data_IF_272753699002
#
_entry.id   IF_272753699002
#
_cell.length_a   1.000
_cell.length_b   1.000
_cell.length_c   1.000
_cell.angle_alpha   90.00
_cell.angle_beta   90.00
_cell.angle_gamma   90.00
#
_symmetry.space_group_name_H-M   'P 1'
#
loop_
_entity.id
_entity.type
_entity.pdbx_description
1 polymer ?
#
# COMPACT_ATOMS: atom_id res chain seq x y z
N UNK A 1 9.39 -11.34 34.11
CA UNK A 1 8.82 -11.08 32.45
C UNK A 1 7.83 -12.35 32.47
N UNK A 2 6.06 -11.86 32.61
CA UNK A 2 4.86 -12.96 32.10
C UNK A 2 5.11 -12.94 30.17
N UNK A 3 4.62 -14.03 29.99
CA UNK A 3 4.59 -14.48 28.34
C UNK A 3 3.83 -13.45 28.01
N UNK A 4 4.24 -13.09 26.23
CA UNK A 4 3.09 -12.37 25.63
C UNK A 4 2.07 -13.28 25.08
N UNK A 5 0.95 -13.98 25.40
CA UNK A 5 0.03 -14.86 25.16
C UNK A 5 -1.19 -13.77 25.79
N UNK A 6 -1.73 -12.52 24.86
CA UNK A 6 -3.07 -11.86 24.87
C UNK A 6 -3.15 -10.70 24.81
N UNK A 7 -2.58 -10.42 23.32
CA UNK A 7 -2.55 -8.91 22.76
C UNK A 7 -3.02 -8.73 21.36
N UNK A 8 -4.06 -9.44 21.27
CA UNK A 8 -5.29 -9.54 20.48
C UNK A 8 -6.89 -9.46 20.40
N UNK A 9 -6.80 -9.16 21.53
CA UNK A 9 -8.36 -8.63 22.03
C UNK A 9 -9.08 -8.03 22.69
N UNK A 10 -8.43 -6.37 22.09
CA UNK A 10 -9.33 -5.61 22.98
C UNK A 10 -9.36 -4.22 21.95
N UNK A 11 -10.46 -3.96 21.00
CA UNK A 11 -11.66 -3.31 21.26
C UNK A 11 -12.84 -3.83 20.31
N UNK A 12 -13.99 -3.66 20.51
CA UNK A 12 -14.97 -4.45 19.83
C UNK A 12 -15.21 -3.14 18.78
N UNK A 13 -14.33 -3.56 18.11
CA UNK A 13 -15.24 -2.84 16.30
C UNK A 13 -16.08 -3.18 15.43
N UNK A 14 -17.50 -3.49 15.50
CA UNK A 14 -17.88 -4.33 14.62
C UNK A 14 -17.47 -3.99 13.06
N UNK A 15 -16.40 -4.90 13.01
CA UNK A 15 -15.58 -4.81 11.58
C UNK A 15 -16.56 -5.91 10.27
N UNK A 16 -16.91 -5.62 9.78
CA UNK A 16 -16.98 -6.24 8.33
C UNK A 16 -16.12 -7.43 7.78
N UNK A 17 -16.78 -9.01 7.48
CA UNK A 17 -15.87 -10.07 7.15
C UNK A 17 -14.89 -9.30 6.16
N UNK A 18 -13.53 -9.30 6.56
CA UNK A 18 -12.58 -9.45 4.85
C UNK A 18 -12.84 -9.78 4.37
N UNK A 19 -13.28 -10.90 3.83
CA UNK A 19 -13.64 -11.13 2.32
C UNK A 19 -14.86 -10.60 1.97
N UNK A 20 -15.75 -9.76 2.28
CA UNK A 20 -16.22 -9.06 1.73
C UNK A 20 -15.58 -7.39 1.09
N UNK A 21 -14.80 -7.44 1.68
CA UNK A 21 -13.90 -6.77 0.91
C UNK A 21 -12.95 -6.55 0.10
N UNK A 22 -13.10 -5.66 -1.22
CA UNK A 22 -12.22 -5.90 -2.49
C UNK A 22 -11.53 -4.54 -2.00
N UNK A 23 -10.28 -4.32 -2.70
CA UNK A 23 -9.13 -3.58 -2.80
C UNK A 23 -8.50 -3.60 -3.82
N UNK A 24 -9.04 -2.04 -4.27
CA UNK A 24 -8.48 -1.49 -5.90
C UNK A 24 -7.49 -0.78 -6.10
N UNK A 25 -5.89 -1.28 -6.59
CA UNK A 25 -5.44 -0.76 -6.64
C UNK A 25 -4.62 -0.42 -8.01
N UNK A 26 -3.70 0.47 -8.31
CA UNK A 26 -3.03 1.27 -9.70
C UNK A 26 -4.17 1.69 -11.12
N UNK A 27 -5.45 2.29 -10.35
CA UNK A 27 -6.42 2.32 -11.28
C UNK A 27 -6.65 4.11 -10.97
N UNK A 28 -7.31 4.79 -12.03
CA UNK A 28 -7.42 5.96 -12.24
C UNK A 28 -9.56 6.23 -12.32
N UNK A 29 -9.72 5.28 -12.52
CA UNK A 29 -11.16 5.09 -13.15
C UNK A 29 -11.96 3.81 -12.70
N UNK A 30 -12.44 4.09 -11.78
CA UNK A 30 -13.24 2.85 -10.80
C UNK A 30 -13.95 2.16 -11.64
N UNK A 31 -14.81 2.88 -12.33
CA UNK A 31 -15.90 1.97 -13.47
C UNK A 31 -15.91 1.62 -14.74
N UNK A 32 -14.24 1.61 -14.97
CA UNK A 32 -13.94 0.66 -16.41
C UNK A 32 -13.46 -0.72 -15.58
N UNK A 33 -14.34 -1.19 -15.75
CA UNK A 33 -14.67 -2.65 -15.13
C UNK A 33 -13.14 -3.83 -16.11
N UNK A 34 -12.87 -3.58 -16.98
CA UNK A 34 -11.84 -3.97 -17.63
C UNK A 34 -10.70 -3.65 -16.37
N UNK A 35 -10.97 -4.73 -15.40
CA UNK A 35 -9.98 -5.33 -14.26
C UNK A 35 -9.22 -6.20 -15.16
N UNK A 36 -8.08 -5.53 -15.18
CA UNK A 36 -7.05 -6.60 -14.86
C UNK A 36 -6.56 -7.31 -13.87
N UNK A 37 -6.94 -8.98 -13.65
CA UNK A 37 -7.29 -9.18 -12.60
C UNK A 37 -6.21 -9.11 -11.99
N UNK A 38 -4.51 -8.47 -12.30
CA UNK A 38 -3.54 -7.77 -11.08
C UNK A 38 -4.28 -6.28 -10.66
N UNK A 39 -5.33 -5.95 -10.69
CA UNK A 39 -5.55 -4.72 -10.22
C UNK A 39 -6.64 -4.57 -8.89
N UNK A 40 -7.29 -5.96 -8.51
CA UNK A 40 -7.88 -5.94 -7.41
C UNK A 40 -7.78 -7.43 -6.46
N UNK A 41 -7.94 -7.01 -5.29
CA UNK A 41 -7.17 -8.39 -4.50
C UNK A 41 -8.94 -7.76 -3.31
N UNK A 42 -8.53 -9.51 -2.64
CA UNK A 42 -9.91 -9.37 -1.50
C UNK A 42 -9.38 -9.62 -0.70
N UNK A 43 -9.69 -9.01 0.91
CA UNK A 43 -8.60 -8.57 1.87
C UNK A 43 -9.25 -10.18 2.47
N UNK A 44 -7.83 -10.67 3.41
CA UNK A 44 -7.40 -11.57 4.07
C UNK A 44 -7.89 -11.41 5.35
N UNK A 45 -7.10 -10.15 6.33
CA UNK A 45 -7.36 -10.10 7.36
C UNK A 45 -7.64 -8.07 7.74
N UNK A 46 -8.37 -7.81 8.92
CA UNK A 46 -8.33 -6.42 9.04
C UNK A 46 -7.64 -6.28 10.39
N UNK A 47 -6.82 -5.46 10.72
CA UNK A 47 -6.44 -4.96 12.06
C UNK A 47 -7.00 -3.67 12.10
N UNK A 48 -6.91 -3.35 13.27
CA UNK A 48 -7.50 -2.18 14.11
C UNK A 48 -6.45 -1.75 15.17
N UNK A 49 -5.86 -0.54 15.42
CA UNK A 49 -5.10 0.13 16.41
C UNK A 49 -5.61 -0.59 17.73
N UNK A 50 -4.51 -1.36 18.88
CA UNK A 50 -5.58 -1.45 19.77
C UNK A 50 -6.01 -0.20 20.60
N UNK A 51 -5.65 1.08 20.99
CA UNK A 51 -6.01 2.15 21.39
C UNK A 51 -7.34 3.05 21.07
N UNK A 52 -7.58 2.20 19.30
CA UNK A 52 -8.78 3.36 18.87
C UNK A 52 -9.77 3.43 19.56
N UNK A 53 -9.97 4.50 20.19
CA UNK A 53 -11.01 5.09 20.42
C UNK A 53 -11.83 6.11 19.91
N UNK A 54 -13.17 5.62 19.15
CA UNK A 54 -14.54 6.57 18.89
C UNK A 54 -15.03 7.30 19.93
N UNK A 55 -15.52 8.40 20.24
CA UNK A 55 -16.54 8.86 21.10
C UNK A 55 -17.24 9.93 20.10
N UNK A 56 -18.08 10.39 20.88
CA UNK A 56 -19.10 11.33 19.58
C UNK A 56 -18.36 12.43 19.62
N UNK A 57 -17.58 13.75 20.50
CA UNK A 57 -16.81 14.08 20.82
C UNK A 57 -15.32 14.64 19.92
N UNK A 58 -14.59 13.13 19.89
CA UNK A 58 -13.22 12.69 19.30
C UNK A 58 -13.40 11.51 18.29
N UNK A 59 -12.07 11.30 18.01
CA UNK A 59 -11.56 9.68 18.05
C UNK A 59 -10.14 9.92 18.21
N UNK A 60 -9.65 9.07 18.29
CA UNK A 60 -8.12 8.79 18.78
C UNK A 60 -7.84 7.28 18.27
N UNK A 61 -6.25 7.42 17.78
CA UNK A 61 -5.56 6.25 17.20
C UNK A 61 -6.70 5.70 16.19
N UNK A 62 -7.41 6.55 14.95
CA UNK A 62 -8.08 5.94 14.13
C UNK A 62 -7.51 5.50 12.69
N UNK A 63 -6.64 4.51 12.72
CA UNK A 63 -5.61 3.61 12.18
C UNK A 63 -6.27 1.99 11.76
N UNK A 64 -6.39 1.23 11.06
CA UNK A 64 -6.50 0.47 10.38
C UNK A 64 -5.43 -0.32 9.40
N UNK A 65 -5.55 -1.57 9.38
CA UNK A 65 -4.53 -2.21 8.41
C UNK A 65 -5.05 -3.49 7.50
N UNK A 66 -5.38 -3.46 5.93
CA UNK A 66 -6.08 -4.37 5.60
C UNK A 66 -4.83 -5.23 4.95
N UNK A 67 -4.93 -6.68 5.18
CA UNK A 67 -3.90 -7.76 4.76
C UNK A 67 -4.87 -8.20 3.10
N UNK A 68 -4.33 -8.12 2.57
CA UNK A 68 -5.05 -8.67 0.98
C UNK A 68 -4.26 -9.84 0.69
N UNK A 69 -5.19 -10.63 -0.35
CA UNK A 69 -4.77 -11.94 -1.16
C UNK A 69 -5.15 -12.35 -2.25
N UNK A 70 -4.55 -12.44 -3.25
CA UNK A 70 -2.72 -12.94 -3.39
C UNK A 70 -2.43 -11.34 -3.19
N UNK A 71 -1.13 -11.22 -2.81
CA UNK A 71 -0.53 -10.01 -2.52
C UNK A 71 -0.46 -9.03 -4.27
N UNK A 72 -0.77 -7.94 -4.26
CA UNK A 72 -0.59 -6.67 -5.97
C UNK A 72 0.68 -7.07 -6.09
N UNK A 73 0.97 -7.51 -7.30
CA UNK A 73 2.40 -7.81 -8.20
C UNK A 73 2.27 -5.88 -8.28
N UNK A 74 3.64 -5.95 -8.34
CA UNK A 74 4.12 -4.06 -8.09
C UNK A 74 4.50 -3.76 -9.34
N UNK A 75 4.09 -2.85 -9.73
CA UNK A 75 4.26 -2.29 -11.29
C UNK A 75 4.81 -0.80 -10.93
N UNK A 76 5.71 -0.22 -11.31
CA UNK A 76 6.56 1.12 -11.38
C UNK A 76 5.79 2.15 -12.10
N UNK A 77 5.38 2.75 -11.22
CA UNK A 77 4.14 4.47 -11.82
C UNK A 77 2.92 3.57 -11.74
N UNK A 78 2.41 2.89 -11.74
CA UNK A 78 0.86 2.09 -11.34
C UNK A 78 0.58 1.35 -9.66
N UNK A 79 1.37 0.35 -9.45
CA UNK A 79 1.19 -0.46 -8.54
C UNK A 79 2.71 0.30 -7.57
N UNK A 80 2.56 1.04 -6.21
CA UNK A 80 3.86 1.05 -5.98
C UNK A 80 3.57 0.69 -4.22
N UNK A 81 4.72 0.47 -3.28
CA UNK A 81 4.66 0.90 -1.62
C UNK A 81 5.12 2.27 -1.55
N UNK A 82 4.69 2.84 -0.59
CA UNK A 82 4.93 3.87 0.10
C UNK A 82 6.57 3.38 0.85
N UNK A 83 7.67 3.82 0.78
CA UNK A 83 8.53 3.06 1.45
C UNK A 83 8.84 4.06 2.98
N UNK A 84 8.33 3.69 4.56
CA UNK A 84 8.36 3.91 5.67
C UNK A 84 9.89 4.01 6.07
N UNK A 85 10.76 5.04 5.90
CA UNK A 85 12.03 5.05 6.94
C UNK A 85 12.11 5.38 8.24
N UNK A 86 12.69 4.98 8.97
CA UNK A 86 12.77 5.33 10.61
C UNK A 86 12.90 6.87 10.88
N UNK A 87 13.48 7.43 9.84
CA UNK A 87 13.77 9.08 10.60
C UNK A 87 12.50 9.68 9.72
N UNK A 88 11.73 9.60 9.16
CA UNK A 88 10.28 9.77 8.62
C UNK A 88 9.36 10.35 9.80
N UNK A 89 9.33 8.97 11.08
CA UNK A 89 8.06 9.98 12.14
C UNK A 89 9.22 11.19 12.28
N UNK A 90 9.87 11.54 12.71
CA UNK A 90 10.30 12.72 13.09
C UNK A 90 10.61 14.22 12.17
N UNK A 91 10.39 13.59 10.80
CA UNK A 91 10.37 14.17 9.64
C UNK A 91 8.93 14.02 9.54
N UNK A 92 7.81 14.03 9.32
CA UNK A 92 6.62 14.15 9.78
C UNK A 92 5.80 15.18 11.16
N UNK A 93 6.76 14.75 12.12
CA UNK A 93 6.31 15.29 13.41
C UNK A 93 6.99 16.83 13.19
N UNK A 94 7.91 16.81 12.63
CA UNK A 94 8.77 18.30 12.46
C UNK A 94 7.54 19.17 10.94
N UNK A 95 7.41 18.53 10.10
CA UNK A 95 6.12 18.92 9.08
C UNK A 95 4.77 19.49 9.78
N UNK A 96 4.29 18.98 10.97
CA UNK A 96 3.24 18.84 11.63
C UNK A 96 3.34 20.27 12.54
N UNK A 97 4.47 19.93 13.35
CA UNK A 97 4.58 21.18 14.34
C UNK A 97 4.83 22.64 13.45
N UNK A 98 5.50 22.39 12.42
CA UNK A 98 5.97 23.77 11.51
C UNK A 98 5.95 23.95 9.90
N UNK A 99 4.36 23.77 9.87
CA UNK A 99 3.60 23.56 8.64
C UNK A 99 4.11 25.02 7.70
N UNK A 100 5.14 25.06 7.26
CA UNK A 100 5.99 26.26 6.41
C UNK A 100 6.34 25.64 5.08
N UNK A 101 5.24 26.47 4.17
CA UNK A 101 5.84 26.28 2.37
C UNK A 101 5.90 24.80 1.91
N UNK A 102 5.19 23.97 2.57
CA UNK A 102 4.70 21.90 2.27
C UNK A 102 3.98 22.83 1.27
N UNK A 103 4.19 21.50 0.08
CA UNK A 103 3.78 21.11 -1.04
C UNK A 103 3.07 20.01 -0.57
N UNK A 104 1.43 20.16 -0.16
CA UNK A 104 0.62 19.28 0.29
C UNK A 104 -0.40 18.89 -1.11
N UNK A 105 -0.80 17.42 -1.19
CA UNK A 105 -1.66 16.87 -2.07
C UNK A 105 -2.55 15.81 -0.81
N UNK A 106 -3.95 16.01 -1.40
CA UNK A 106 -4.69 15.04 -1.50
C UNK A 106 -5.47 14.39 -2.85
N UNK A 107 -5.36 12.97 -2.26
CA UNK A 107 -6.19 12.34 -3.77
C UNK A 107 -7.31 11.05 -3.38
N UNK A 108 -8.86 11.25 -3.61
CA UNK A 108 -9.63 10.55 -4.09
C UNK A 108 -10.79 10.56 -4.72
N UNK A 109 -11.80 9.69 -4.80
CA UNK A 109 -12.61 9.59 -6.01
C UNK A 109 -13.91 9.71 -5.01
N UNK A 110 -14.17 10.92 -3.89
CA UNK A 110 -14.85 11.29 -3.22
C UNK A 110 -15.70 11.88 -3.97
N UNK A 111 -17.12 12.42 -3.68
CA UNK A 111 -18.45 13.06 -4.47
C UNK A 111 -18.27 14.51 -4.58
N UNK A 112 -18.66 14.54 -5.91
CA UNK A 112 -18.63 16.23 -6.03
C UNK A 112 -19.82 16.69 -5.47
N UNK A 113 -20.14 18.24 -4.38
CA UNK A 113 -21.12 18.40 -3.63
C UNK A 113 -22.47 17.75 -3.90
N UNK A 114 -23.19 17.71 -3.77
CA UNK A 114 -24.68 17.66 -2.82
C UNK A 114 -25.10 16.40 -4.39
N UNK A 115 -24.00 16.18 -4.46
CA UNK A 115 -24.31 14.73 -5.88
C UNK A 115 -24.06 13.47 -5.54
N UNK A 116 -24.92 12.39 -5.09
CA UNK A 116 -24.90 11.54 -4.60
C UNK A 116 -24.10 10.33 -5.57
N UNK A 117 -23.44 10.79 -6.61
CA UNK A 117 -23.08 10.38 -7.96
C UNK A 117 -20.77 10.04 -7.29
N UNK A 118 -20.20 9.53 -7.42
CA UNK A 118 -18.76 9.26 -7.11
C UNK A 118 -18.34 9.31 -8.19
N UNK A 119 -16.72 10.00 -7.83
CA UNK A 119 -16.47 10.75 -9.13
C UNK A 119 -15.85 9.34 -9.78
N UNK A 120 -15.65 9.85 -10.79
CA UNK A 120 -15.30 8.32 -11.51
C UNK A 120 -14.12 7.88 -11.89
N UNK A 121 -13.49 9.30 -11.81
CA UNK A 121 -11.97 9.52 -12.05
C UNK A 121 -11.41 9.99 -11.12
N UNK A 122 -10.30 9.53 -10.74
CA UNK A 122 -9.11 10.21 -9.22
C UNK A 122 -9.20 11.58 -9.36
N UNK A 123 -9.50 12.49 -8.54
CA UNK A 123 -9.40 13.44 -8.39
C UNK A 123 -7.80 14.07 -7.04
N UNK A 124 -6.86 14.89 -7.35
CA UNK A 124 -6.20 15.57 -6.65
C UNK A 124 -6.31 16.87 -6.55
N UNK A 125 -5.98 17.30 -5.39
CA UNK A 125 -6.32 19.13 -5.12
C UNK A 125 -5.06 19.03 -4.12
N UNK A 126 -5.17 20.34 -4.13
CA UNK A 126 -3.68 20.94 -3.43
C UNK A 126 -4.17 21.56 -2.52
N UNK A 127 -3.10 21.12 -1.01
CA UNK A 127 -3.98 21.72 0.13
C UNK A 127 -3.04 22.32 0.73
N UNK A 128 -3.17 22.88 1.61
CA UNK A 128 -2.20 23.95 3.13
C UNK A 128 -2.53 23.08 4.23
N UNK A 129 -1.35 22.66 4.54
CA UNK A 129 -1.18 21.98 6.01
C UNK A 129 -1.55 23.54 6.92
N UNK A 130 -1.99 23.29 8.19
CA UNK A 130 -2.29 24.46 9.00
C UNK A 130 -1.76 24.27 10.13
N UNK A 131 -1.48 25.24 10.81
CA UNK A 131 -0.39 25.19 12.50
C UNK A 131 -1.81 24.43 13.33
N UNK A 132 -1.28 23.60 14.23
CA UNK A 132 -2.10 22.81 15.24
C UNK A 132 -3.30 23.97 16.15
N UNK A 133 -2.32 25.01 16.53
CA UNK A 133 -3.38 26.12 16.80
C UNK A 133 -4.48 26.43 16.18
N UNK A 134 -4.06 26.89 14.82
CA UNK A 134 -5.33 27.20 13.87
C UNK A 134 -5.99 26.04 13.51
N UNK A 135 -5.89 24.75 13.37
CA UNK A 135 -6.62 23.90 13.47
C UNK A 135 -7.42 23.43 14.96
N UNK A 136 -7.02 23.62 16.24
CA UNK A 136 -7.84 23.27 17.28
C UNK A 136 -8.72 24.39 17.41
N UNK A 137 -8.25 26.12 17.48
CA UNK A 137 -9.09 27.21 17.31
C UNK A 137 -10.61 26.72 15.97
N UNK A 138 -10.34 26.33 15.37
CA UNK A 138 -11.41 26.49 13.86
C UNK A 138 -11.93 25.79 14.46
N UNK A 139 -11.49 23.99 14.75
CA UNK A 139 -12.85 22.92 15.61
C UNK A 139 -13.37 23.63 16.10
N UNK A 140 -13.04 24.17 17.33
CA UNK A 140 -13.99 24.70 18.53
C UNK A 140 -14.93 25.34 18.33
N UNK A 141 -14.30 26.70 17.26
CA UNK A 141 -15.44 27.76 16.83
C UNK A 141 -16.25 27.03 15.93
N UNK A 142 -16.05 26.28 15.05
CA UNK A 142 -16.93 25.69 14.10
C UNK A 142 -18.02 24.65 14.60
N UNK A 143 -17.77 24.32 15.75
CA UNK A 143 -18.21 23.23 16.68
C UNK A 143 -18.85 23.17 17.72
N UNK A 144 -18.56 24.60 18.14
CA UNK A 144 -19.13 25.31 19.82
C UNK A 144 -20.72 25.09 18.93
N UNK A 145 -21.30 24.75 20.73
CA UNK A 145 -22.72 24.54 20.88
C UNK A 145 -23.66 23.74 19.82
N UNK A 146 -22.83 22.93 19.30
CA UNK A 146 -23.21 21.46 18.34
C UNK A 146 -23.10 20.36 19.36
N UNK A 147 -24.07 19.36 18.64
CA UNK A 147 -24.01 18.26 19.46
C UNK A 147 -23.88 17.28 19.24
N UNK A 148 -22.28 16.63 19.18
CA UNK A 148 -21.32 17.03 20.37
C UNK A 148 -20.67 17.96 19.72
N UNK A 149 -20.01 18.82 20.71
CA UNK A 149 -18.97 20.03 20.21
C UNK A 149 -17.89 18.84 20.26
N UNK A 150 -16.70 19.33 19.28
CA UNK A 150 -15.51 18.63 19.02
C UNK A 150 -14.37 18.94 19.69
N UNK A 151 -13.69 17.76 20.22
CA UNK A 151 -12.55 17.96 20.84
C UNK A 151 -11.17 17.75 20.05
N UNK A 152 -10.44 19.15 19.54
CA UNK A 152 -8.93 18.34 19.00
C UNK A 152 -7.54 18.14 20.00
N UNK A 153 -7.56 17.01 19.30
CA UNK A 153 -6.28 16.33 20.14
C UNK A 153 -4.87 16.79 19.72
N UNK A 154 -4.06 17.47 20.24
CA UNK A 154 -2.79 18.00 19.04
C UNK A 154 -2.29 16.65 18.83
N UNK A 155 -2.02 15.60 19.78
CA UNK A 155 -0.97 14.52 19.93
C UNK A 155 -1.80 13.65 18.69
N UNK A 156 -2.69 13.55 18.34
CA UNK A 156 -3.31 12.91 17.24
C UNK A 156 -4.23 13.48 16.23
N UNK A 157 -4.45 14.82 16.22
CA UNK A 157 -4.85 15.30 14.96
C UNK A 157 -4.04 16.66 14.78
N UNK A 158 -3.98 16.53 13.01
CA UNK A 158 -3.86 17.97 12.34
C UNK A 158 -4.81 18.40 11.56
N UNK A 159 -4.66 19.31 10.62
CA UNK A 159 -6.17 19.64 9.94
C UNK A 159 -5.22 20.10 8.35
N UNK A 160 -5.87 20.20 7.14
CA UNK A 160 -5.64 21.34 6.02
C UNK A 160 -7.07 21.22 5.23
N UNK A 161 -6.21 22.69 4.70
CA UNK A 161 -7.64 23.34 3.91
C UNK A 161 -7.50 23.36 2.40
N UNK A 162 -8.25 23.11 1.37
CA UNK A 162 -7.32 23.59 -0.23
C UNK A 162 -7.27 24.72 -0.30
N UNK A 163 -6.33 24.61 -1.39
CA UNK A 163 -5.59 26.03 -2.18
C UNK A 163 -6.37 27.06 -3.11
N UNK A 164 -7.33 25.79 -3.80
CA UNK A 164 -8.21 26.12 -5.04
C UNK A 164 -9.67 26.79 -4.18
N UNK A 165 -10.36 27.48 -4.36
CA UNK A 165 -11.56 28.42 -4.26
C UNK A 165 -12.59 27.00 -4.82
N UNK A 166 -13.22 26.99 -3.13
CA UNK A 166 -14.05 25.57 -3.09
C UNK A 166 -13.39 24.21 -3.62
N UNK A 167 -12.55 23.93 -2.89
CA UNK A 167 -11.41 22.60 -3.07
C UNK A 167 -11.52 22.00 -1.61
N UNK A 168 -12.50 21.09 -1.56
CA UNK A 168 -12.81 20.22 -0.44
C UNK A 168 -12.63 18.81 -0.13
N UNK A 169 -11.53 18.46 0.88
CA UNK A 169 -12.42 16.95 0.97
C UNK A 169 -13.40 16.78 1.25
N UNK A 170 -14.07 15.12 0.49
CA UNK A 170 -15.70 15.46 0.52
C UNK A 170 -16.31 13.64 0.75
N UNK A 171 -17.19 13.23 0.90
CA UNK A 171 -17.81 11.82 1.83
C UNK A 171 -16.64 11.05 0.44
N UNK A 172 -16.43 10.24 0.86
CA UNK A 172 -15.73 8.77 -0.17
C UNK A 172 -14.22 9.12 -0.21
N UNK A 173 -13.53 10.13 0.60
CA UNK A 173 -12.20 10.08 -0.05
C UNK A 173 -11.93 9.33 1.66
N UNK A 174 -12.38 9.35 2.07
CA UNK A 174 -11.88 9.10 3.85
C UNK A 174 -10.89 7.65 4.25
N UNK A 175 -9.63 7.70 4.91
CA UNK A 175 -8.82 6.95 4.75
C UNK A 175 -7.89 6.93 3.28
N UNK A 176 -7.94 8.40 3.06
CA UNK A 176 -7.00 8.67 2.17
C UNK A 176 -5.72 9.42 2.70
N UNK A 177 -4.50 9.00 1.88
CA UNK A 177 -3.45 9.79 2.53
C UNK A 177 -3.24 11.55 2.58
N UNK A 178 -2.77 12.16 3.47
CA UNK A 178 -2.58 13.96 3.20
C UNK A 178 -0.70 13.25 2.65
N UNK A 179 -0.37 13.99 2.02
CA UNK A 179 1.14 13.69 1.06
C UNK A 179 1.70 15.22 0.96
N UNK A 180 2.50 15.28 1.54
CA UNK A 180 3.47 16.68 1.76
C UNK A 180 5.02 16.45 1.12
N UNK A 181 5.67 17.80 0.81
CA UNK A 181 7.14 17.59 0.53
C UNK A 181 7.03 17.94 -0.60
N UNK A 182 8.41 18.12 -1.27
CA UNK A 182 8.82 17.80 -2.92
C UNK A 182 9.01 16.82 -3.56
N UNK A 183 10.38 15.98 -4.04
CA UNK A 183 10.27 14.79 -4.67
C UNK A 183 10.52 13.99 -3.78
N UNK A 184 10.19 13.61 -2.06
CA UNK A 184 10.59 12.72 -1.41
C UNK A 184 9.09 13.26 -0.63
N UNK A 185 7.94 12.90 -0.95
CA UNK A 185 6.63 12.93 -0.27
C UNK A 185 6.82 11.97 1.15
N UNK A 186 6.00 12.99 1.97
CA UNK A 186 5.79 12.24 3.48
C UNK A 186 4.17 12.08 3.78
N UNK A 187 3.76 11.14 4.03
CA UNK A 187 2.41 10.85 5.15
C UNK A 187 2.19 11.12 6.39
N UNK A 188 1.52 12.91 6.20
CA UNK A 188 1.66 13.63 6.81
C UNK A 188 0.47 13.29 8.17
N UNK A 189 -0.98 12.40 7.49
CA UNK A 189 -1.55 11.63 8.06
C UNK A 189 -2.92 11.24 7.15
N UNK A 190 -3.37 10.59 7.91
CA UNK A 190 -5.05 9.35 7.34
C UNK A 190 -6.13 10.36 7.76
N UNK A 191 -7.11 10.29 6.41
CA UNK A 191 -8.14 11.49 6.77
C UNK A 191 -9.18 10.16 7.57
N UNK A 192 -9.60 11.20 8.54
CA UNK A 192 -10.39 10.56 9.89
C UNK A 192 -11.61 10.81 9.62
N UNK A 193 -12.26 11.84 9.03
CA UNK A 193 -12.98 12.69 8.88
C UNK A 193 -13.79 13.15 9.82
N UNK A 194 -13.25 13.02 11.02
CA UNK A 194 -13.90 13.74 12.15
C UNK A 194 -13.92 15.40 12.23
N UNK A 195 -13.63 16.07 11.97
CA UNK A 195 -13.79 17.49 11.26
C UNK A 195 -14.60 17.52 9.98
N UNK A 196 -16.00 17.08 10.34
CA UNK A 196 -16.67 17.42 8.67
C UNK A 196 -17.66 18.01 8.76
N UNK A 197 -17.47 18.83 7.57
CA UNK A 197 -18.37 19.86 7.08
C UNK A 197 -18.84 19.97 5.60
N UNK A 198 -19.69 21.05 5.29
CA UNK A 198 -20.36 21.18 3.82
C UNK A 198 -18.90 20.85 2.55
N UNK A 199 -19.00 19.93 1.64
CA UNK A 199 -18.17 20.15 1.02
C UNK A 199 -18.82 21.24 -0.27
N UNK A 200 -17.30 21.61 -0.48
CA UNK A 200 -17.24 23.31 -1.52
C UNK A 200 -16.97 24.49 -0.51
N UNK A 201 -17.28 24.29 0.87
CA UNK A 201 -17.03 24.97 2.04
C UNK A 201 -15.53 25.11 1.93
N UNK A 202 -14.39 26.06 1.29
CA UNK A 202 -12.87 26.08 1.38
C UNK A 202 -12.15 26.54 2.80
N UNK A 203 -13.20 26.93 3.74
CA UNK A 203 -13.36 27.29 5.40
C UNK A 203 -13.26 26.24 6.05
N UNK A 204 -14.15 25.36 5.35
CA UNK A 204 -13.69 23.95 6.55
C UNK A 204 -12.65 23.12 6.39
N UNK A 205 -11.61 22.88 7.59
CA UNK A 205 -10.76 22.34 7.59
C UNK A 205 -11.13 20.86 7.47
N UNK A 206 -10.42 19.86 6.45
CA UNK A 206 -9.70 18.58 6.57
C UNK A 206 -9.31 17.60 7.52
N UNK A 207 -9.59 17.09 8.58
CA UNK A 207 -9.19 16.59 9.71
C UNK A 207 -8.39 15.30 9.61
N UNK A 208 -7.27 15.14 9.87
CA UNK A 208 -6.43 13.68 9.40
C UNK A 208 -5.84 13.49 11.01
N UNK A 209 -5.88 12.27 11.05
CA UNK A 209 -5.46 10.85 12.22
C UNK A 209 -4.01 11.54 11.97
N UNK A 210 -2.93 12.21 12.56
CA UNK A 210 -1.81 11.77 12.10
C UNK A 210 -1.14 11.23 12.21
N UNK A 211 0.26 10.55 10.92
CA UNK A 211 0.53 9.37 10.59
C UNK A 211 1.75 9.19 11.66
N UNK A 212 2.22 10.51 12.04
CA UNK A 212 3.46 10.00 13.22
C UNK A 212 3.32 9.62 14.76
N UNK A 213 2.03 9.76 14.83
CA UNK A 213 1.53 9.39 16.10
C UNK A 213 0.97 7.60 16.32
N UNK A 214 1.43 7.03 14.83
CA UNK A 214 0.79 5.88 14.70
C UNK A 214 1.19 4.68 14.02
N UNK A 215 2.86 5.90 13.76
CA UNK A 215 4.14 5.15 13.16
C UNK A 215 4.63 3.88 13.20
N UNK A 216 4.90 3.57 14.53
CA UNK A 216 5.50 2.63 14.85
C UNK A 216 4.37 1.22 14.47
N UNK A 217 3.34 1.36 14.59
CA UNK A 217 1.90 0.64 14.87
C UNK A 217 1.81 0.11 13.15
N UNK A 218 1.65 1.11 12.77
CA UNK A 218 1.79 1.24 11.06
C UNK A 218 2.95 0.23 10.84
N UNK A 219 4.06 0.53 10.88
CA UNK A 219 5.14 0.20 10.14
C UNK A 219 5.42 -1.68 10.82
N UNK A 220 5.07 -1.78 12.17
CA UNK A 220 5.28 -3.23 12.30
C UNK A 220 4.12 -3.61 12.15
N UNK A 221 3.04 -3.70 11.72
CA UNK A 221 1.86 -4.23 11.55
C UNK A 221 2.07 -4.61 10.04
N UNK A 222 2.76 -3.92 8.71
CA UNK A 222 2.83 -4.81 8.03
C UNK A 222 3.62 -6.12 7.80
N UNK A 223 3.29 -6.78 7.52
CA UNK A 223 4.16 -8.43 7.22
C UNK A 223 5.42 -7.99 6.38
N UNK A 224 6.67 -8.48 7.19
CA UNK A 224 7.60 -8.63 6.05
C UNK A 224 7.63 -9.38 4.60
N UNK A 225 8.37 -8.62 3.75
CA UNK A 225 8.27 -9.51 2.89
C UNK A 225 8.46 -10.99 3.19
N UNK A 226 7.77 -11.75 2.60
CA UNK A 226 7.79 -13.40 2.48
C UNK A 226 9.15 -13.68 1.95
N UNK A 227 10.27 -13.79 2.48
CA UNK A 227 11.48 -14.26 1.19
C UNK A 227 10.73 -15.46 0.53
N UNK A 228 11.47 -15.54 -0.10
CA UNK A 228 10.70 -16.49 -1.22
C UNK A 228 11.73 -18.03 -0.36
N UNK A 229 10.55 -18.84 -0.38
CA UNK A 229 10.64 -20.34 0.27
C UNK A 229 11.09 -21.15 -1.14
N UNK A 230 12.61 -20.77 -1.88
CA UNK A 230 13.33 -21.84 -2.63
C UNK A 230 12.98 -23.38 -2.26
N UNK A 231 11.93 -23.63 -2.42
CA UNK A 231 11.52 -25.55 -2.25
C UNK A 231 13.12 -25.66 -3.66
N UNK A 232 13.97 -25.96 -3.38
CA UNK A 232 15.45 -26.60 -4.29
C UNK A 232 14.41 -28.26 -4.74
N UNK A 233 13.56 -28.27 -5.69
CA UNK A 233 13.36 -29.39 -5.71
C UNK A 233 14.57 -30.13 -6.90
N UNK A 234 14.67 -31.10 -5.85
CA UNK A 234 16.00 -31.95 -6.18
C UNK A 234 15.83 -32.72 -7.33
N UNK A 235 16.48 -32.22 -7.98
CA UNK A 235 16.32 -33.07 -9.43
C UNK A 235 16.80 -34.08 -9.27
N UNK A 236 16.14 -35.39 -10.31
CA UNK A 236 16.42 -36.69 -9.75
C UNK A 236 17.72 -36.83 -10.66
N UNK A 237 18.57 -37.84 -9.73
CA UNK A 237 20.27 -37.67 -9.95
C UNK A 237 20.12 -38.62 -11.37
N UNK A 238 21.36 -37.99 -12.16
CA UNK A 238 21.80 -38.87 -13.15
C UNK A 238 21.51 -40.28 -12.93
N UNK A 239 20.97 -41.30 -13.48
CA UNK A 239 21.18 -43.30 -13.44
C UNK A 239 22.43 -43.04 -13.56
N UNK A 240 23.06 -44.24 -12.95
CA UNK A 240 24.04 -44.89 -13.14
C UNK A 240 24.70 -45.64 -14.33
N UNK A 241 25.26 -44.68 -15.25
CA UNK A 241 25.86 -44.92 -16.40
C UNK A 241 26.60 -46.42 -16.52
N UNK A 242 26.06 -47.62 -16.91
CA UNK A 242 26.83 -48.63 -16.62
C UNK A 242 28.24 -48.72 -17.81
N UNK A 243 29.37 -48.66 -17.24
CA UNK A 243 30.72 -48.63 -17.54
C UNK A 243 30.84 -50.25 -18.71
N UNK A 244 30.81 -50.20 -19.72
CA UNK A 244 31.16 -51.29 -20.61
C UNK A 244 32.81 -51.35 -20.79
N UNK A 245 33.42 -52.53 -20.34
CA UNK A 245 34.74 -53.05 -20.67
C UNK A 245 35.49 -51.96 -21.60
N UNK A 246 37.11 -51.93 -21.68
CA UNK A 246 37.62 -52.70 -22.89
C UNK A 246 39.08 -53.80 -22.51
N UNK A 247 38.79 -54.87 -23.50
CA UNK A 247 39.81 -55.84 -23.49
C UNK A 247 40.92 -55.26 -24.21
N UNK A 248 41.83 -56.29 -24.01
CA UNK A 248 43.22 -55.71 -24.71
C UNK A 248 43.41 -56.26 -25.92
N UNK A 249 43.92 -55.68 -26.67
CA UNK A 249 44.83 -56.79 -28.40
C UNK A 249 46.02 -55.64 -28.51
N UNK A 250 46.96 -56.45 -29.05
CA UNK A 250 47.98 -56.22 -28.97
C UNK A 250 48.66 -56.55 -30.78
N UNK A 251 49.04 -55.98 -31.38
CA UNK A 251 49.50 -56.21 -32.98
C UNK A 251 49.68 -55.18 -34.13
N UNK A 252 50.86 -54.69 -34.86
CA UNK A 252 50.61 -53.84 -35.81
C UNK A 252 50.52 -54.44 -37.09
N UNK A 253 50.94 -54.12 -38.29
CA UNK A 253 50.25 -53.19 -39.33
C UNK A 253 50.53 -53.82 -40.69
N UNK A 254 49.39 -53.65 -41.72
CA UNK A 254 48.80 -53.55 -43.39
C UNK A 254 48.86 -52.45 -43.86
N UNK A 255 49.49 -52.34 -45.05
CA UNK A 255 49.27 -51.14 -46.01
C UNK A 255 48.61 -51.61 -46.90
N UNK A 256 47.46 -51.18 -47.58
CA UNK A 256 46.82 -50.39 -48.78
C UNK A 256 45.90 -49.40 -49.03
N UNK A 257 45.91 -48.34 -49.69
CA UNK A 257 45.57 -47.83 -51.18
C UNK A 257 44.05 -47.43 -51.11
N UNK A 258 43.34 -46.22 -50.68
CA UNK A 258 42.32 -46.36 -52.17
C UNK A 258 40.77 -45.37 -51.46
N UNK A 259 40.96 -44.29 -52.47
CA UNK A 259 40.07 -43.24 -52.79
C UNK A 259 39.05 -42.57 -52.17
N UNK A 260 38.63 -41.28 -52.08
CA UNK A 260 37.39 -41.02 -51.77
C UNK A 260 36.17 -40.99 -52.38
N UNK A 261 34.91 -40.83 -51.54
CA UNK A 261 33.35 -40.82 -52.18
C UNK A 261 32.71 -39.90 -50.83
N UNK A 262 32.08 -38.98 -51.26
CA UNK A 262 31.11 -37.88 -50.61
C UNK A 262 29.69 -38.56 -50.07
N UNK A 263 29.04 -37.38 -48.81
CA UNK A 263 27.74 -37.22 -48.80
C UNK A 263 27.38 -36.54 -47.68
N UNK A 264 26.83 -35.49 -48.07
CA UNK A 264 25.82 -34.74 -47.15
C UNK A 264 26.18 -34.30 -45.77
N UNK A 265 26.09 -33.24 -45.43
CA UNK A 265 25.24 -32.08 -44.56
C UNK A 265 23.98 -32.45 -44.11
N UNK A 266 23.35 -32.67 -43.20
CA UNK A 266 22.10 -32.44 -42.35
C UNK A 266 22.47 -31.26 -41.24
N UNK A 267 20.95 -30.87 -40.76
CA UNK A 267 20.83 -29.23 -40.36
C UNK A 267 21.11 -29.72 -38.85
N UNK A 268 22.11 -27.58 -38.14
CA UNK A 268 22.20 -28.46 -37.32
C UNK A 268 20.84 -27.92 -36.24
N UNK A 269 20.70 -28.46 -34.80
CA UNK A 269 19.68 -28.14 -33.79
C UNK A 269 19.22 -26.67 -33.30
N UNK A 270 18.10 -26.74 -33.15
CA UNK A 270 17.35 -25.32 -32.65
C UNK A 270 18.08 -24.42 -31.59
N UNK A 271 18.89 -23.18 -31.68
CA UNK A 271 19.26 -22.38 -30.14
C UNK A 271 17.96 -22.36 -29.15
N UNK A 272 18.64 -22.81 -27.96
CA UNK A 272 17.65 -22.96 -27.08
C UNK A 272 17.49 -20.75 -26.68
N UNK A 273 16.23 -20.71 -26.16
CA UNK A 273 16.13 -19.35 -25.93
C UNK A 273 16.12 -18.91 -24.58
N UNK A 274 16.64 -17.64 -24.84
CA UNK A 274 17.14 -17.53 -22.72
C UNK A 274 15.87 -17.60 -22.15
N UNK A 275 16.08 -17.94 -20.60
CA UNK A 275 15.19 -18.00 -19.64
C UNK A 275 14.52 -16.41 -20.08
N UNK A 276 13.08 -16.22 -19.90
CA UNK A 276 12.46 -15.01 -19.37
C UNK A 276 12.64 -14.10 -18.26
N UNK A 277 12.23 -13.24 -17.74
CA UNK A 277 12.11 -12.22 -16.60
C UNK A 277 12.22 -12.72 -15.59
N UNK A 278 12.87 -12.52 -14.39
CA UNK A 278 12.96 -13.03 -13.41
C UNK A 278 11.44 -12.79 -12.60
N UNK A 279 10.79 -13.16 -11.63
CA UNK A 279 9.51 -13.03 -10.92
C UNK A 279 9.77 -11.94 -9.98
N UNK A 280 8.79 -10.69 -10.43
CA UNK A 280 8.84 -9.56 -9.16
C UNK A 280 8.28 -10.07 -8.02
N UNK A 281 9.05 -9.94 -7.09
CA UNK A 281 8.66 -9.86 -5.56
C UNK A 281 7.60 -9.33 -5.38
N UNK A 282 6.29 -10.09 -4.76
CA UNK A 282 5.01 -9.92 -4.42
C UNK A 282 5.11 -9.57 -2.93
N UNK A 283 4.98 -8.12 -2.62
CA UNK A 283 4.97 -7.68 -1.03
C UNK A 283 3.73 -7.90 -0.69
N UNK A 284 3.86 -8.13 0.59
CA UNK A 284 2.37 -8.13 1.24
C UNK A 284 1.99 -6.55 1.57
N UNK A 285 0.89 -6.32 1.31
CA UNK A 285 0.71 -4.40 0.53
C UNK A 285 -0.81 -4.53 1.48
N UNK A 286 0.00 -4.27 3.12
CA UNK A 286 -1.10 -3.54 3.90
C UNK A 286 -1.66 -1.80 3.71
N UNK A 287 -2.94 -2.09 3.69
CA UNK A 287 -3.50 -0.86 3.14
C UNK A 287 -4.06 0.20 4.54
N UNK A 288 -2.85 1.38 4.72
CA UNK A 288 -3.59 2.11 5.74
C UNK A 288 -5.20 2.47 5.94
N UNK A 289 -6.13 2.58 6.68
CA UNK A 289 -7.42 3.03 6.25
C UNK A 289 -7.90 3.79 7.66
N UNK A 290 -8.97 4.28 7.33
CA UNK A 290 -10.08 4.79 8.44
C UNK A 290 -11.08 4.02 8.68
N UNK A 291 -11.18 3.39 10.62
CA UNK A 291 -12.44 2.80 11.19
C UNK A 291 -13.86 3.03 10.59
N UNK A 292 -15.26 2.94 9.69
CA UNK A 292 -15.75 3.01 10.50
C UNK A 292 -16.79 2.32 10.85
N UNK A 293 -17.48 2.74 12.13
CA UNK A 293 -18.65 2.40 12.56
C UNK A 293 -19.85 2.18 12.25
N UNK A 294 -20.37 1.50 11.97
CA UNK A 294 -22.22 1.92 11.78
C UNK A 294 -23.17 2.23 12.45
#
# INVERSE_FOLDING_TARGET
>A
MKEPKKFWNSTEHDLVEPMKIEVIAGVTNVHNKDHDRDSSRFAKALKVHPFCEHEPSYIVYDYGLIDVTPPFTLKKGVIETFPFLEDEKVLVTNAILHPTNLECVAMGWGSKKDDSMPILLLKKINMTLMTLDWCEKTTHERTKGGSPELKFIREMHTCSVGKGKNQTICAGDTGGPLLCGGKKKLVIGILSGFISGKCGDDKNPAGWTRFDAGYDWVVNGIDPPTPLSTTMTEAPGPGPTRTGEPGPTTGPPGPTTGAPGPTTGAPGPPTSEAPGPTPTTALPVSIAYRITHS
#
